data_IF_036775592196
#
_entry.id   IF_036775592196
#
_cell.length_a   1.000
_cell.length_b   1.000
_cell.length_c   1.000
_cell.angle_alpha   90.00
_cell.angle_beta   90.00
_cell.angle_gamma   90.00
#
_symmetry.space_group_name_H-M   'P 1'
#
loop_
_entity.id
_entity.type
_entity.pdbx_description
1 polymer ?
#
# COMPACT_ATOMS: atom_id res chain seq x y z
N UNK A 1 10.92 8.98 21.77
CA UNK A 1 11.18 8.10 20.20
C UNK A 1 11.64 8.22 19.50
N UNK A 2 12.59 6.80 18.32
CA UNK A 2 13.06 7.55 17.75
C UNK A 2 12.37 7.87 16.34
N UNK A 3 12.53 8.64 15.57
CA UNK A 3 11.98 9.31 14.13
C UNK A 3 12.35 8.07 13.11
N UNK A 4 13.41 7.60 13.12
CA UNK A 4 13.54 6.23 11.78
C UNK A 4 12.54 5.25 12.23
N UNK A 5 12.35 5.19 13.50
CA UNK A 5 11.31 3.63 13.72
C UNK A 5 9.72 4.60 13.93
N UNK A 6 9.60 5.56 13.90
CA UNK A 6 8.67 6.24 13.51
C UNK A 6 8.06 6.14 11.80
N UNK A 7 9.28 6.45 11.09
CA UNK A 7 9.26 6.46 9.73
C UNK A 7 9.12 4.82 9.35
N UNK A 8 9.80 3.89 9.74
CA UNK A 8 9.79 2.46 9.31
C UNK A 8 9.63 1.65 10.26
N UNK A 9 8.12 1.39 10.84
CA UNK A 9 7.59 0.81 12.36
C UNK A 9 7.88 -0.40 12.02
N UNK A 10 8.38 -0.98 10.81
CA UNK A 10 8.72 -2.49 10.89
C UNK A 10 9.89 -2.69 9.47
N UNK A 11 10.78 -1.78 9.40
CA UNK A 11 12.12 -1.70 8.73
C UNK A 11 11.51 -1.67 7.35
N UNK A 12 12.68 -0.98 6.64
CA UNK A 12 12.51 -0.85 5.26
C UNK A 12 12.16 -2.30 4.50
N UNK A 13 11.51 -2.05 3.45
CA UNK A 13 11.87 -3.18 2.51
C UNK A 13 13.34 -3.10 1.60
N UNK A 14 13.17 -5.34 1.89
CA UNK A 14 14.45 -5.74 0.75
C UNK A 14 14.12 -6.52 0.07
N UNK A 15 14.22 -6.19 -1.44
CA UNK A 15 14.40 -7.29 -2.29
C UNK A 15 14.80 -8.59 -2.15
N UNK A 16 14.33 -9.41 -2.57
CA UNK A 16 14.65 -10.47 -2.70
C UNK A 16 15.43 -11.13 -3.65
N UNK A 17 16.18 -11.65 -4.29
CA UNK A 17 16.32 -12.49 -5.81
C UNK A 17 15.15 -13.18 -6.25
N UNK A 18 14.17 -13.82 -5.33
CA UNK A 18 13.94 -14.65 -5.90
C UNK A 18 12.45 -14.77 -4.99
N UNK A 19 11.59 -15.68 -5.04
CA UNK A 19 10.15 -15.24 -4.20
C UNK A 19 9.40 -16.71 -4.44
N UNK A 20 9.20 -17.24 -3.55
CA UNK A 20 8.53 -19.00 -3.21
C UNK A 20 6.91 -18.80 -3.59
N UNK A 21 6.76 -19.96 -4.37
CA UNK A 21 4.76 -19.68 -4.46
C UNK A 21 3.87 -19.49 -3.19
N UNK A 22 4.75 -19.96 -2.25
CA UNK A 22 4.33 -19.97 -0.92
C UNK A 22 4.63 -18.27 -0.13
N UNK A 23 5.67 -18.06 -0.43
CA UNK A 23 5.85 -16.49 0.05
C UNK A 23 4.75 -15.27 -0.45
N UNK A 24 4.65 -16.22 -2.30
CA UNK A 24 3.60 -15.03 -3.35
C UNK A 24 2.48 -15.37 -2.42
N UNK A 25 1.85 -16.18 -2.02
CA UNK A 25 0.73 -16.62 -1.84
C UNK A 25 0.53 -16.01 -0.28
N UNK A 26 1.37 -15.88 0.86
CA UNK A 26 1.30 -15.26 2.22
C UNK A 26 1.21 -13.66 1.87
N UNK A 27 1.90 -13.23 0.90
CA UNK A 27 2.55 -11.64 0.76
C UNK A 27 0.72 -11.16 0.39
N UNK A 28 -0.06 -12.39 -0.83
CA UNK A 28 -1.11 -11.84 -1.43
C UNK A 28 -2.57 -12.09 -0.30
N UNK A 29 -1.95 -12.85 0.48
CA UNK A 29 -3.13 -12.42 1.86
C UNK A 29 -2.65 -11.07 2.89
N UNK A 30 -1.43 -10.91 2.94
CA UNK A 30 -1.53 -9.66 3.72
C UNK A 30 -2.25 -8.64 3.01
N UNK A 31 -1.70 -8.49 1.55
CA UNK A 31 -2.85 -7.48 0.98
C UNK A 31 -4.35 -7.37 0.67
N UNK A 32 -4.87 -8.84 0.87
CA UNK A 32 -6.42 -9.22 1.03
C UNK A 32 -6.43 -8.66 2.18
N UNK A 33 -6.24 -8.42 3.25
CA UNK A 33 -6.38 -8.45 4.92
C UNK A 33 -6.65 -6.96 5.44
N UNK A 34 -5.52 -6.23 4.48
CA UNK A 34 -5.65 -4.63 4.72
C UNK A 34 -6.64 -3.98 5.30
N UNK A 35 -7.82 -4.13 4.06
CA UNK A 35 -9.23 -3.30 4.04
C UNK A 35 -9.77 -3.61 4.90
N UNK A 36 -9.90 -4.73 5.56
CA UNK A 36 -10.58 -5.46 6.83
C UNK A 36 -10.23 -4.60 7.75
N UNK A 37 -9.07 -4.71 8.34
CA UNK A 37 -8.01 -4.82 9.00
C UNK A 37 -7.89 -3.03 9.76
N UNK A 38 -7.90 -2.33 8.64
CA UNK A 38 -8.31 -0.43 8.40
C UNK A 38 -9.76 -0.58 8.93
N UNK A 39 -10.33 -0.80 8.78
CA UNK A 39 -12.10 -1.29 8.97
C UNK A 39 -11.76 -0.84 10.35
N UNK A 40 -11.25 -2.15 10.66
CA UNK A 40 -11.39 -2.76 12.26
C UNK A 40 -10.45 -1.56 13.21
N UNK A 41 -9.04 -1.33 12.93
CA UNK A 41 -8.56 -0.11 13.65
C UNK A 41 -9.03 1.03 14.10
N UNK A 42 -9.99 1.62 12.69
CA UNK A 42 -10.61 2.77 12.74
C UNK A 42 -11.36 3.13 13.07
N UNK A 43 -12.29 1.75 13.40
CA UNK A 43 -13.61 1.95 13.81
C UNK A 43 -13.98 2.66 15.30
N UNK A 44 -14.97 4.15 15.01
CA UNK A 44 -14.79 4.14 16.45
C UNK A 44 -13.94 5.90 16.26
N UNK A 45 -13.42 6.15 15.45
CA UNK A 45 -12.24 7.18 16.01
C UNK A 45 -12.73 8.35 15.26
N UNK A 46 -12.30 9.39 15.41
CA UNK A 46 -13.41 10.82 14.97
C UNK A 46 -12.52 11.85 14.15
N UNK A 47 -12.54 12.87 14.04
CA UNK A 47 -11.82 13.72 12.89
C UNK A 47 -10.90 14.10 13.28
N UNK A 48 -10.45 14.26 14.79
CA UNK A 48 -9.41 14.79 16.03
C UNK A 48 -8.57 13.83 15.55
N UNK A 49 -8.84 12.64 15.78
CA UNK A 49 -7.79 10.96 15.35
C UNK A 49 -7.15 10.91 14.19
N UNK A 50 -8.06 11.51 13.14
CA UNK A 50 -7.87 11.49 11.35
C UNK A 50 -7.32 12.48 11.01
N UNK A 51 -7.31 13.61 11.47
CA UNK A 51 -6.02 14.65 11.16
C UNK A 51 -4.93 14.68 12.49
N UNK A 52 -4.72 13.57 13.28
CA UNK A 52 -3.90 13.53 13.77
C UNK A 52 -2.32 13.17 12.76
N UNK A 53 -1.15 13.38 12.94
CA UNK A 53 0.03 13.29 12.85
C UNK A 53 0.78 11.71 13.21
N UNK A 54 0.63 10.86 11.96
CA UNK A 54 1.27 9.59 12.49
C UNK A 54 2.66 9.80 13.18
N UNK A 55 3.40 10.76 12.76
CA UNK A 55 5.21 11.42 13.50
C UNK A 55 4.70 12.66 13.15
N UNK A 56 5.62 13.13 14.08
CA UNK A 56 5.98 14.84 13.25
C UNK A 56 6.51 15.03 12.24
N UNK A 57 5.69 15.64 11.67
CA UNK A 57 6.03 16.64 10.12
C UNK A 57 5.47 15.61 8.75
N UNK A 58 4.68 14.54 9.69
CA UNK A 58 4.46 12.88 8.72
C UNK A 58 2.81 13.50 8.17
N UNK A 59 2.66 12.71 7.48
CA UNK A 59 1.02 12.86 7.52
C UNK A 59 0.07 12.72 8.49
N UNK A 60 -1.32 13.61 8.29
CA UNK A 60 -2.60 12.75 9.04
C UNK A 60 -2.61 11.29 8.63
N UNK A 61 -3.64 10.39 9.62
CA UNK A 61 -3.95 9.37 9.42
C UNK A 61 -4.59 9.65 8.21
N UNK A 62 -5.47 10.56 8.02
CA UNK A 62 -6.73 10.55 6.83
C UNK A 62 -5.40 10.66 5.42
N UNK A 63 -4.51 11.39 5.29
CA UNK A 63 -4.22 11.77 4.34
C UNK A 63 -3.30 10.21 4.40
N UNK A 64 -2.84 9.33 5.27
CA UNK A 64 -2.42 8.29 5.09
C UNK A 64 -3.24 7.19 4.31
N UNK A 65 -4.12 7.16 4.88
CA UNK A 65 -5.72 6.11 4.34
C UNK A 65 -5.74 5.96 2.72
N UNK A 66 -5.96 8.00 2.49
CA UNK A 66 -6.11 8.08 1.38
C UNK A 66 -4.52 7.49 0.34
N UNK A 67 -3.76 8.14 0.71
CA UNK A 67 -2.84 7.33 0.18
C UNK A 67 -2.49 6.32 -0.42
N UNK A 68 -2.64 5.27 0.68
CA UNK A 68 -2.76 3.49 0.66
C UNK A 68 -3.51 3.01 -0.73
N UNK A 69 -4.35 4.07 -0.69
CA UNK A 69 -5.60 3.75 -1.82
C UNK A 69 -5.15 4.59 -3.24
N UNK A 70 -4.66 5.17 -3.32
CA UNK A 70 -4.45 6.04 -4.17
C UNK A 70 -2.95 5.05 -4.87
N UNK A 71 -1.87 4.44 -4.02
CA UNK A 71 -0.77 3.91 -4.25
C UNK A 71 -1.13 2.69 -4.80
N UNK A 72 -2.26 2.02 -4.18
CA UNK A 72 -2.98 0.33 -4.71
C UNK A 72 -3.66 0.48 -5.87
N UNK A 73 -4.10 1.49 -6.18
CA UNK A 73 -5.06 1.50 -7.46
C UNK A 73 -3.73 1.67 -8.79
N UNK A 74 -3.03 2.60 -8.63
CA UNK A 74 -1.79 2.60 -9.24
C UNK A 74 -0.97 1.27 -9.36
N UNK A 75 -0.32 0.87 -7.99
CA UNK A 75 -0.14 -1.05 -8.37
C UNK A 75 -1.04 -1.79 -9.41
N UNK A 76 -2.66 -1.31 -8.96
CA UNK A 76 -3.59 -2.71 -9.49
C UNK A 76 -2.96 -2.11 -11.27
N UNK A 77 -2.95 -0.95 -11.55
CA UNK A 77 -3.01 -1.10 -13.08
C UNK A 77 -1.78 -1.09 -13.70
N UNK A 78 -0.79 -0.95 -12.90
CA UNK A 78 0.10 -1.84 -13.33
C UNK A 78 0.70 -3.15 -13.25
N UNK A 79 0.58 -3.63 -12.60
CA UNK A 79 0.13 -4.99 -12.67
C UNK A 79 -0.94 -5.71 -14.05
N UNK A 80 -2.07 -5.07 -14.45
CA UNK A 80 -2.70 -5.29 -15.54
C UNK A 80 -1.60 -4.84 -16.94
N UNK A 81 -1.01 -3.95 -16.68
CA UNK A 81 0.34 -3.47 -18.05
C UNK A 81 0.88 -4.41 -17.79
N UNK A 82 1.67 -4.93 -17.26
CA UNK A 82 2.93 -5.90 -17.20
C UNK A 82 2.27 -7.13 -17.63
N UNK A 83 1.12 -7.78 -17.06
CA UNK A 83 0.70 -8.58 -17.58
C UNK A 83 -0.06 -8.68 -19.40
N UNK A 84 -0.29 -7.68 -19.60
CA UNK A 84 -0.85 -7.38 -21.45
C UNK A 84 0.19 -6.81 -22.44
N UNK A 85 1.45 -6.13 -21.54
CA UNK A 85 2.05 -5.63 -22.42
C UNK A 85 3.99 -5.97 -22.32
N UNK A 86 4.53 -5.96 -23.18
CA UNK A 86 6.01 -6.41 -23.32
C UNK A 86 7.03 -5.15 -22.27
N UNK A 87 7.04 -5.75 -20.79
CA UNK A 87 8.26 -5.10 -20.13
C UNK A 87 7.62 -3.05 -20.18
N UNK A 88 6.32 -3.02 -20.30
CA UNK A 88 6.16 -1.35 -20.20
C UNK A 88 6.32 -0.44 -19.03
N UNK A 89 6.93 0.84 -20.02
CA UNK A 89 7.04 1.96 -18.80
C UNK A 89 6.58 2.18 -18.30
N UNK A 90 6.18 1.97 -17.00
CA UNK A 90 5.05 2.67 -16.05
C UNK A 90 5.03 4.23 -15.78
N UNK A 91 4.00 5.25 -15.23
CA UNK A 91 3.43 6.33 -15.20
C UNK A 91 4.25 6.37 -13.43
N UNK A 92 5.23 7.37 -13.23
CA UNK A 92 5.41 7.49 -11.92
C UNK A 92 4.08 8.61 -11.52
N UNK A 93 3.95 9.02 -10.51
CA UNK A 93 3.12 10.27 -9.76
C UNK A 93 3.94 10.61 -8.53
N UNK A 94 3.40 11.52 -7.50
CA UNK A 94 3.82 12.56 -6.88
C UNK A 94 3.05 12.35 -5.49
N UNK A 95 3.23 11.04 -4.88
CA UNK A 95 2.38 11.27 -3.92
C UNK A 95 2.25 11.60 -2.53
N UNK A 96 3.43 12.98 -2.58
CA UNK A 96 3.45 13.90 -1.38
C UNK A 96 2.46 14.59 -2.10
N UNK A 97 2.79 15.53 -3.52
CA UNK A 97 1.69 16.61 -4.28
C UNK A 97 0.28 15.44 -4.14
N UNK A 98 0.30 14.63 -4.27
CA UNK A 98 -1.35 13.76 -4.17
C UNK A 98 -2.17 14.23 -2.96
N UNK A 99 -1.21 13.67 -1.61
CA UNK A 99 -1.55 13.86 -0.01
C UNK A 99 -1.71 15.56 0.21
N UNK A 100 -1.60 16.32 -0.94
CA UNK A 100 -1.53 17.65 -0.24
C UNK A 100 -2.93 18.32 -1.39
N UNK A 101 -3.56 17.23 -2.19
CA UNK A 101 -4.65 18.17 -2.19
C UNK A 101 -5.99 17.85 -1.63
N UNK A 102 -7.06 18.73 -2.07
CA UNK A 102 -8.05 19.35 -1.28
C UNK A 102 -8.76 17.55 -1.15
N UNK A 103 -8.76 16.80 -1.46
CA UNK A 103 -9.52 15.32 -1.16
C UNK A 103 -8.65 14.79 -0.29
N UNK A 104 -7.59 14.37 -0.72
CA UNK A 104 -6.37 13.75 0.72
C UNK A 104 -6.21 15.00 1.54
N UNK A 105 -6.33 15.83 2.00
CA UNK A 105 -6.58 16.84 3.03
C UNK A 105 -8.27 16.39 3.91
N UNK A 106 -9.35 16.46 3.04
CA UNK A 106 -10.58 16.63 3.98
C UNK A 106 -11.55 15.48 3.57
N UNK A 107 -11.32 14.49 2.49
CA UNK A 107 -12.47 13.57 2.21
C UNK A 107 -12.47 12.88 3.74
N UNK A 108 -13.49 12.44 3.40
CA UNK A 108 -14.14 11.50 4.75
C UNK A 108 -13.39 10.12 4.11
N UNK A 109 -12.61 9.40 5.41
CA UNK A 109 -11.37 8.02 5.27
C UNK A 109 -12.71 7.13 4.30
N UNK A 110 -13.57 6.32 4.94
CA UNK A 110 -14.76 5.73 4.76
C UNK A 110 -14.85 5.19 3.30
N UNK A 111 -14.71 6.80 2.18
CA UNK A 111 -14.56 6.38 0.82
C UNK A 111 -13.24 5.92 -0.10
N UNK A 112 -11.97 6.39 0.78
CA UNK A 112 -10.80 5.53 0.32
C UNK A 112 -10.84 4.12 1.13
N UNK A 113 -11.46 3.84 2.33
CA UNK A 113 -11.86 2.12 2.35
C UNK A 113 -12.35 1.04 1.60
N UNK A 114 -13.57 2.11 1.26
CA UNK A 114 -14.51 1.31 0.19
C UNK A 114 -13.67 1.33 -1.19
N UNK A 115 -12.85 1.93 -1.68
CA UNK A 115 -12.21 1.88 -2.65
C UNK A 115 -11.37 0.68 -2.69
N UNK A 116 -10.43 1.10 -1.73
CA UNK A 116 -9.17 0.05 -1.08
C UNK A 116 -9.50 -1.15 -1.36
N UNK A 117 -11.19 -1.40 -0.69
CA UNK A 117 -11.84 -2.88 -0.68
C UNK A 117 -12.12 -3.12 -1.89
N UNK A 118 -13.32 -2.30 -2.82
CA UNK A 118 -12.95 -3.18 -4.11
C UNK A 118 -12.04 -3.07 -4.57
N UNK A 119 -10.64 -2.28 -5.12
CA UNK A 119 -9.71 -2.61 -5.81
C UNK A 119 -8.83 -3.91 -5.56
N UNK A 120 -8.58 -4.39 -3.63
CA UNK A 120 -8.10 -5.30 -3.59
C UNK A 120 -8.90 -6.79 -3.83
N UNK A 121 -10.49 -6.64 -3.93
CA UNK A 121 -11.03 -7.64 -3.83
C UNK A 121 -10.84 -8.25 -5.71
N UNK A 122 -11.00 -6.78 -6.64
CA UNK A 122 -10.17 -7.27 -7.97
C UNK A 122 -8.83 -7.63 -7.78
N UNK A 123 -7.92 -7.14 -7.22
CA UNK A 123 -6.39 -7.20 -7.34
C UNK A 123 -6.23 -8.46 -7.03
N UNK A 124 -6.82 -8.61 -5.68
CA UNK A 124 -6.38 -10.20 -5.07
C UNK A 124 -6.77 -11.59 -6.15
N UNK A 125 -7.86 -11.37 -6.48
CA UNK A 125 -8.43 -12.57 -7.96
C UNK A 125 -7.76 -12.61 -8.67
N UNK A 126 -6.85 -11.37 -9.59
CA UNK A 126 -5.97 -11.14 -10.64
C UNK A 126 -4.61 -11.85 -10.06
N UNK A 127 -4.12 -11.57 -9.12
CA UNK A 127 -2.82 -12.11 -8.19
C UNK A 127 -3.30 -13.81 -8.18
N UNK A 128 -4.00 -14.60 -7.59
CA UNK A 128 -4.09 -15.90 -7.67
C UNK A 128 -4.52 -16.28 -8.71
N UNK A 129 -4.88 -15.72 -9.59
CA UNK A 129 -4.36 -15.87 -11.11
C UNK A 129 -3.25 -16.79 -11.91
N UNK A 130 -2.16 -16.03 -11.23
CA UNK A 130 -0.66 -15.77 -12.06
C UNK A 130 -0.31 -17.42 -11.45
N UNK A 131 0.06 -18.08 -12.56
CA UNK A 131 1.25 -18.90 -12.60
C UNK A 131 2.63 -18.59 -12.84
N UNK A 132 3.58 -19.07 -12.81
CA UNK A 132 4.85 -18.76 -13.03
C UNK A 132 5.46 -18.23 -14.06
N UNK A 133 4.69 -17.74 -14.87
CA UNK A 133 4.78 -17.38 -16.14
C UNK A 133 4.25 -15.80 -16.14
N UNK A 134 3.58 -15.53 -15.29
CA UNK A 134 2.87 -14.38 -15.19
C UNK A 134 3.16 -13.65 -14.18
N UNK A 135 4.01 -14.41 -13.15
CA UNK A 135 4.76 -13.65 -11.93
C UNK A 135 6.13 -13.86 -12.40
N UNK A 136 6.88 -13.99 -13.96
CA UNK A 136 7.67 -13.73 -14.40
C UNK A 136 7.39 -12.74 -15.42
N UNK A 137 6.15 -12.11 -15.41
CA UNK A 137 6.28 -10.89 -16.32
C UNK A 137 6.61 -9.92 -15.12
N UNK A 138 7.05 -8.72 -16.32
CA UNK A 138 7.67 -7.62 -15.51
C UNK A 138 6.96 -5.84 -16.45
N UNK A 139 7.12 -4.63 -15.01
CA UNK A 139 7.27 -3.32 -15.59
C UNK A 139 8.69 -2.46 -15.41
N UNK A 140 8.87 -1.70 -16.36
CA UNK A 140 9.79 -0.69 -15.89
C UNK A 140 9.86 0.74 -15.10
N UNK A 141 10.63 0.83 -14.07
CA UNK A 141 9.92 2.25 -13.64
C UNK A 141 10.89 3.42 -14.31
N UNK A 142 10.67 3.95 -14.88
CA UNK A 142 11.26 5.00 -15.56
C UNK A 142 12.32 6.34 -15.02
N UNK A 143 12.18 6.68 -13.74
CA UNK A 143 13.21 7.65 -12.86
C UNK A 143 14.16 6.39 -12.09
N UNK A 144 14.00 5.15 -12.31
CA UNK A 144 15.54 4.28 -11.74
C UNK A 144 16.19 3.57 -12.94
N UNK A 145 15.38 3.30 -13.59
CA UNK A 145 15.61 1.86 -14.98
C UNK A 145 15.63 0.95 -14.61
N UNK A 146 14.53 0.61 -13.40
CA UNK A 146 14.80 -0.64 -12.44
C UNK A 146 13.52 -1.75 -13.36
N UNK A 147 14.11 -2.79 -13.56
CA UNK A 147 13.02 -3.69 -14.26
C UNK A 147 12.07 -4.60 -12.84
N UNK A 148 11.07 -4.22 -12.66
CA UNK A 148 10.25 -4.87 -11.81
C UNK A 148 9.67 -6.24 -12.25
N UNK A 149 9.36 -7.20 -11.36
CA UNK A 149 8.88 -8.76 -11.49
C UNK A 149 7.64 -8.78 -10.81
N UNK A 150 6.70 -9.24 -11.41
CA UNK A 150 5.19 -9.37 -10.22
C UNK A 150 5.28 -10.15 -9.10
N UNK A 151 6.18 -10.93 -8.90
CA UNK A 151 6.31 -11.51 -7.65
C UNK A 151 6.80 -10.38 -6.47
N UNK A 152 7.88 -9.96 -6.99
CA UNK A 152 8.84 -8.69 -6.27
C UNK A 152 7.94 -7.53 -6.22
N UNK A 153 6.49 -7.09 -7.04
CA UNK A 153 5.42 -6.15 -6.69
C UNK A 153 4.51 -6.81 -5.69
N UNK A 154 4.22 -7.91 -5.78
CA UNK A 154 3.75 -8.43 -4.94
C UNK A 154 4.03 -8.38 -3.11
N UNK A 155 5.45 -8.92 -3.42
CA UNK A 155 6.02 -8.78 -1.98
C UNK A 155 6.39 -7.33 -1.53
N UNK A 156 6.72 -6.46 -2.55
CA UNK A 156 6.50 -4.73 -1.89
C UNK A 156 5.22 -4.08 -1.45
N UNK A 157 4.25 -4.80 -2.28
CA UNK A 157 2.82 -4.27 -1.82
C UNK A 157 2.16 -4.86 -0.61
N UNK A 158 3.02 -6.15 0.17
CA UNK A 158 2.57 -6.76 1.05
C UNK A 158 3.24 -6.17 2.19
N UNK A 159 4.46 -5.45 2.18
CA UNK A 159 5.29 -5.45 2.77
C UNK A 159 4.75 -3.84 3.26
N UNK A 160 4.39 -3.05 1.85
CA UNK A 160 3.77 -1.72 2.20
C UNK A 160 1.89 -1.49 2.19
N UNK A 161 1.77 -2.40 2.72
CA UNK A 161 0.11 -2.71 3.40
C UNK A 161 0.49 -2.75 4.97
N UNK A 162 1.42 -3.51 5.58
CA UNK A 162 1.90 -3.54 6.93
C UNK A 162 2.52 -2.39 7.37
N UNK A 163 3.15 -1.73 6.74
CA UNK A 163 4.05 -0.55 6.98
C UNK A 163 3.06 0.69 7.43
N UNK A 164 1.90 0.31 6.23
CA UNK A 164 0.79 1.89 6.57
C UNK A 164 0.48 1.45 7.83
N UNK A 165 -0.21 -0.03 8.03
CA UNK A 165 -1.06 -0.34 8.87
C UNK A 165 -0.32 0.43 10.01
N UNK A 166 1.01 -0.19 10.30
CA UNK A 166 1.57 -0.04 11.45
C UNK A 166 1.61 1.28 11.72
N UNK A 167 1.84 2.10 10.80
CA UNK A 167 1.95 3.77 11.49
C UNK A 167 0.48 4.20 12.12
N UNK A 168 -0.76 3.91 11.79
CA UNK A 168 -1.86 4.39 11.95
C UNK A 168 -2.13 3.42 13.33
N UNK A 169 -1.26 1.89 13.75
CA UNK A 169 -1.74 1.44 14.67
C UNK A 169 -0.58 1.77 16.17
N UNK A 170 0.35 2.01 15.39
CA UNK A 170 1.29 2.05 16.50
C UNK A 170 1.06 3.92 17.14
N UNK A 171 0.50 4.55 16.09
CA UNK A 171 0.09 6.00 16.76
C UNK A 171 -1.05 5.78 17.51
N UNK A 172 -2.35 4.89 17.55
CA UNK A 172 -3.52 4.29 18.29
C UNK A 172 -2.66 3.61 19.73
N UNK A 173 -1.48 2.88 19.88
CA UNK A 173 -0.96 2.47 20.88
C UNK A 173 -0.46 3.27 21.46
N UNK A 174 0.49 4.52 21.21
CA UNK A 174 0.93 5.72 21.56
C UNK A 174 -0.06 6.39 22.35
N UNK A 175 -1.21 6.81 22.07
CA UNK A 175 -2.33 7.62 22.48
C UNK A 175 -3.39 6.95 23.16
N UNK A 176 -3.40 5.72 23.64
CA UNK A 176 -4.40 4.96 23.99
C UNK A 176 -5.83 4.82 23.46
N UNK A 177 -5.71 4.98 22.06
CA UNK A 177 -7.23 4.99 21.32
C UNK A 177 -7.54 3.52 21.05
N UNK A 178 -7.35 2.72 21.61
CA UNK A 178 -7.91 0.88 21.53
C UNK A 178 -9.07 0.67 22.38
#
# INVERSE_FOLDING_TARGET
MDLEQLRYPIGEFRFKDSYSLAEVKSNIQIISALPSRFINLLGGWDDEKYNTPYRPDGWTIRQLIHHVADSHINAYTRCRLALTEDNPVIKPYDEAAWAELPDGKAAQVELSLQLMRYVHLRWVLLLNSMQEAELARTYTHPATGRVFRMDEVIANYAWHSEHHYQHAFQLAVRNNWQ
#
